data_IF_435983662990
#
_entry.id   IF_435983662990
#
_cell.length_a   1.000
_cell.length_b   1.000
_cell.length_c   1.000
_cell.angle_alpha   90.00
_cell.angle_beta   90.00
_cell.angle_gamma   90.00
#
_symmetry.space_group_name_H-M   'P 1'
#
loop_
_entity.id
_entity.type
_entity.pdbx_description
1 polymer ?
#
# COMPACT_ATOMS: atom_id res chain seq x y z
N UNK A 1 -0.25 6.00 25.18
CA UNK A 1 0.52 4.62 24.49
C UNK A 1 0.70 4.88 23.00
N UNK A 2 1.47 4.64 22.48
CA UNK A 2 2.44 4.99 20.94
C UNK A 2 2.29 3.59 20.41
N UNK A 3 1.93 4.01 19.10
CA UNK A 3 1.51 2.68 18.15
C UNK A 3 2.57 3.06 17.36
N UNK A 4 3.27 1.64 16.56
CA UNK A 4 4.21 1.55 15.72
C UNK A 4 3.68 1.09 14.30
N UNK A 5 3.30 1.65 13.17
CA UNK A 5 2.96 1.35 12.22
C UNK A 5 4.64 1.04 11.04
N UNK A 6 4.67 0.18 10.47
CA UNK A 6 5.85 -0.29 9.66
C UNK A 6 5.03 -0.31 8.03
N UNK A 7 6.14 0.37 7.35
CA UNK A 7 6.09 0.02 5.94
C UNK A 7 6.69 -0.80 5.16
N UNK A 8 6.29 -1.74 4.35
CA UNK A 8 7.04 -2.65 3.70
C UNK A 8 7.30 -3.02 2.48
N UNK A 9 6.63 -1.76 1.83
CA UNK A 9 7.07 -1.76 0.36
C UNK A 9 8.33 -1.77 -0.54
N UNK A 10 9.22 -1.67 -0.09
CA UNK A 10 10.50 -1.94 -0.52
C UNK A 10 10.84 -3.38 -0.44
N UNK A 11 10.53 -4.02 0.64
CA UNK A 11 10.50 -5.46 0.50
C UNK A 11 10.01 -5.72 -0.62
N UNK A 12 8.84 -5.55 -1.06
CA UNK A 12 8.53 -5.78 -2.76
C UNK A 12 9.12 -5.29 -3.86
N UNK A 13 9.45 -4.13 -3.43
CA UNK A 13 10.47 -3.49 -4.34
C UNK A 13 11.78 -4.86 -5.04
N UNK A 14 12.55 -4.86 -3.85
CA UNK A 14 13.84 -5.71 -3.44
C UNK A 14 13.57 -7.45 -4.11
N UNK A 15 12.38 -7.89 -3.75
CA UNK A 15 11.42 -8.86 -4.10
C UNK A 15 11.80 -9.10 -5.99
N UNK A 16 11.21 -8.29 -6.45
CA UNK A 16 11.11 -7.28 -8.34
C UNK A 16 12.12 -7.28 -8.62
N UNK A 17 13.42 -6.46 -8.04
CA UNK A 17 14.49 -6.40 -8.64
C UNK A 17 15.40 -7.73 -8.53
N UNK A 18 14.97 -8.89 -8.12
CA UNK A 18 15.73 -10.08 -7.88
C UNK A 18 14.86 -10.60 -9.33
N UNK A 19 13.81 -10.69 -9.67
CA UNK A 19 13.03 -11.45 -10.16
C UNK A 19 12.70 -12.92 -9.64
N UNK A 20 12.78 -13.06 -8.84
CA UNK A 20 12.52 -14.26 -7.58
C UNK A 20 10.92 -14.34 -6.52
N UNK A 21 10.71 -15.19 -6.05
CA UNK A 21 9.65 -15.25 -5.31
C UNK A 21 10.21 -14.10 -3.74
N UNK A 22 11.58 -14.41 -3.32
CA UNK A 22 11.81 -13.28 -1.94
C UNK A 22 12.36 -12.39 -2.05
N UNK A 23 12.76 -11.51 -1.75
CA UNK A 23 11.75 -11.91 -0.28
C UNK A 23 10.36 -11.68 -0.36
N UNK A 24 9.40 -12.18 0.42
CA UNK A 24 8.27 -12.32 0.21
C UNK A 24 7.51 -11.51 1.34
N UNK A 25 6.70 -10.19 0.58
CA UNK A 25 6.22 -9.03 1.52
C UNK A 25 5.44 -9.71 2.41
N UNK A 26 4.37 -10.45 2.09
CA UNK A 26 3.32 -11.32 2.82
C UNK A 26 4.29 -12.29 4.27
N UNK A 27 5.02 -12.62 3.82
CA UNK A 27 5.85 -12.86 5.14
C UNK A 27 6.21 -12.25 5.87
N UNK A 28 7.18 -11.11 5.26
CA UNK A 28 7.82 -9.96 6.14
C UNK A 28 6.47 -9.48 6.77
N UNK A 29 5.17 -9.26 6.80
CA UNK A 29 4.24 -8.52 6.93
C UNK A 29 3.58 -9.21 8.45
N UNK A 30 3.87 -10.92 8.43
CA UNK A 30 3.54 -11.45 9.60
C UNK A 30 4.60 -11.24 10.52
N UNK A 31 5.94 -11.79 9.88
CA UNK A 31 6.94 -11.43 10.98
C UNK A 31 6.87 -10.05 11.87
N UNK A 32 6.70 -8.68 11.07
CA UNK A 32 6.27 -7.72 11.35
C UNK A 32 5.24 -7.57 12.78
N UNK A 33 4.36 -8.19 12.12
CA UNK A 33 3.51 -7.74 13.14
C UNK A 33 3.90 -8.91 14.56
N UNK A 34 4.82 -9.96 14.54
CA UNK A 34 4.88 -10.90 15.63
C UNK A 34 5.97 -10.31 16.33
N UNK A 35 6.85 -9.34 15.89
CA UNK A 35 7.80 -8.49 16.28
C UNK A 35 7.37 -7.74 17.18
N UNK A 36 6.21 -6.91 17.48
CA UNK A 36 5.30 -5.66 17.59
C UNK A 36 4.94 -4.85 16.90
N UNK A 37 4.72 -4.95 15.78
CA UNK A 37 4.01 -3.86 15.17
C UNK A 37 2.81 -3.73 15.46
N UNK A 38 2.26 -2.60 15.39
CA UNK A 38 0.56 -2.03 15.25
C UNK A 38 0.14 -2.39 14.31
N UNK A 39 1.10 -1.99 13.17
CA UNK A 39 0.26 -1.82 11.78
C UNK A 39 0.65 -2.29 10.85
N UNK A 40 1.24 -2.40 9.62
CA UNK A 40 1.27 -2.69 8.20
C UNK A 40 0.83 -1.54 7.24
N UNK A 41 1.84 -0.73 6.70
CA UNK A 41 1.20 0.21 5.86
C UNK A 41 2.14 -0.52 4.49
N UNK A 42 1.14 -0.30 3.44
CA UNK A 42 1.65 -0.90 2.11
C UNK A 42 0.95 0.20 1.11
N UNK A 43 1.42 0.43 0.46
CA UNK A 43 1.09 1.37 -1.14
C UNK A 43 1.24 0.65 -2.48
N UNK A 44 -0.29 0.27 -2.99
CA UNK A 44 -0.98 -0.37 -4.52
C UNK A 44 -0.75 1.16 -5.11
N UNK A 45 0.45 1.16 -6.23
CA UNK A 45 0.35 2.17 -6.85
C UNK A 45 0.20 1.64 -8.32
N UNK A 46 -0.37 2.73 -8.85
CA UNK A 46 -0.90 2.45 -10.20
C UNK A 46 0.20 1.14 -11.38
N UNK A 47 1.05 2.22 -11.21
CA UNK A 47 2.58 1.16 -11.75
C UNK A 47 2.83 -0.01 -11.31
N UNK A 48 2.45 -0.46 -10.30
CA UNK A 48 2.65 -1.63 -9.52
C UNK A 48 4.32 -1.63 -9.84
N UNK A 49 5.08 -0.82 -9.16
CA UNK A 49 6.16 -0.66 -9.16
C UNK A 49 7.01 -1.73 -7.85
N UNK A 50 6.01 -1.85 -6.81
CA UNK A 50 6.54 -2.81 -5.71
C UNK A 50 5.55 -3.47 -5.31
N UNK A 51 4.83 -3.06 -4.37
CA UNK A 51 3.37 -4.15 -4.42
C UNK A 51 2.89 -4.09 -5.30
N UNK A 52 2.13 -5.81 -5.34
CA UNK A 52 1.29 -6.18 -6.40
C UNK A 52 -0.02 -6.66 -6.06
N UNK A 53 -1.22 -6.67 -6.78
CA UNK A 53 -2.30 -6.66 -6.31
C UNK A 53 -2.86 -7.94 -5.62
N UNK A 54 -1.96 -9.09 -5.39
CA UNK A 54 -1.72 -10.21 -5.05
C UNK A 54 -1.17 -10.08 -3.51
N UNK A 55 -0.17 -9.69 -3.40
CA UNK A 55 0.51 -9.18 -2.28
C UNK A 55 -0.74 -8.27 -1.22
N UNK A 56 -0.78 -7.52 -2.19
CA UNK A 56 -2.06 -6.28 -1.00
C UNK A 56 -3.19 -7.50 -0.60
N UNK A 57 -3.57 -8.35 -1.38
CA UNK A 57 -5.18 -9.16 -0.61
C UNK A 57 -4.61 -9.42 0.09
N UNK A 58 -3.34 -10.82 -0.40
CA UNK A 58 -2.75 -11.66 0.55
C UNK A 58 -2.45 -10.33 2.27
N UNK A 59 -2.09 -9.71 2.11
CA UNK A 59 -1.58 -8.93 3.15
C UNK A 59 -2.93 -8.32 4.10
N UNK A 60 -3.77 -7.86 3.59
CA UNK A 60 -5.22 -7.56 4.03
C UNK A 60 -5.59 -8.47 4.73
N UNK A 61 -5.95 -9.91 3.81
CA UNK A 61 -6.25 -11.57 4.56
C UNK A 61 -5.88 -11.80 5.79
N UNK A 62 -4.41 -11.08 6.42
CA UNK A 62 -4.05 -11.74 7.70
C UNK A 62 -5.12 -11.33 8.64
N UNK A 63 -5.11 -12.22 9.34
CA UNK A 63 -6.21 -12.37 10.80
C UNK A 63 -5.64 -11.16 11.70
N UNK A 64 -5.91 -10.49 12.41
CA UNK A 64 -5.57 -9.47 13.52
C UNK A 64 -4.63 -8.34 13.41
N UNK A 65 -4.40 -8.18 12.05
CA UNK A 65 -3.31 -7.37 11.31
C UNK A 65 -4.17 -6.13 11.08
N UNK A 66 -3.79 -4.83 11.45
CA UNK A 66 -4.12 -3.48 10.90
C UNK A 66 -3.61 -3.32 10.05
N UNK A 67 -4.26 -3.37 8.48
CA UNK A 67 -3.33 -2.66 7.42
C UNK A 67 -4.14 -1.59 6.76
N UNK A 68 -2.90 -0.09 6.63
CA UNK A 68 -2.97 0.82 6.00
C UNK A 68 -2.67 0.68 4.67
N UNK A 69 -3.50 1.31 3.45
CA UNK A 69 -3.41 0.99 2.20
C UNK A 69 -3.37 2.39 1.32
N UNK A 70 -2.08 2.91 0.81
CA UNK A 70 -1.80 3.66 0.85
C UNK A 70 -2.32 3.39 -0.70
N UNK A 71 -3.17 5.09 -1.94
CA UNK A 71 -3.80 4.40 -3.01
C UNK A 71 -3.88 6.10 -3.95
N UNK A 72 -3.70 5.97 -5.08
CA UNK A 72 -3.96 7.09 -5.58
C UNK A 72 -5.29 7.35 -5.57
N UNK A 73 -5.81 8.46 -6.38
CA UNK A 73 -7.12 9.28 -6.84
C UNK A 73 -7.88 7.92 -8.02
N UNK A 74 -6.70 7.25 -8.80
CA UNK A 74 -7.52 6.58 -9.53
C UNK A 74 -8.80 6.08 -9.42
N UNK A 75 -10.05 5.61 -10.25
CA UNK A 75 -11.08 5.02 -9.74
C UNK A 75 -10.77 3.01 -9.76
N UNK A 76 -9.97 3.08 -10.65
CA UNK A 76 -9.50 1.95 -10.65
C UNK A 76 -8.89 1.59 -9.21
N UNK A 77 -7.92 1.96 -8.99
CA UNK A 77 -6.96 0.98 -7.93
C UNK A 77 -8.28 1.84 -6.76
N UNK A 78 -8.81 2.77 -6.53
CA UNK A 78 -9.76 2.43 -5.63
C UNK A 78 -10.86 1.34 -5.08
N UNK A 79 -11.25 1.14 -6.74
CA UNK A 79 -12.50 -0.47 -6.82
C UNK A 79 -11.79 -1.03 -6.18
N UNK A 80 -10.41 -1.63 -6.32
CA UNK A 80 -9.49 -2.57 -5.98
C UNK A 80 -9.34 -2.96 -4.60
N UNK A 81 -9.15 -1.06 -4.04
CA UNK A 81 -8.97 -1.23 -2.39
C UNK A 81 -10.16 -1.81 -2.01
N UNK A 82 -11.75 -1.10 -2.23
CA UNK A 82 -12.48 -1.57 -1.56
C UNK A 82 -12.83 -2.95 -1.92
N UNK A 83 -12.44 -3.97 -2.79
CA UNK A 83 -12.70 -5.04 -2.91
C UNK A 83 -11.61 -5.97 -1.73
N UNK A 84 -10.48 -5.52 -1.50
CA UNK A 84 -9.27 -6.13 -0.56
C UNK A 84 -9.71 -6.06 0.60
N UNK A 85 -10.77 -4.43 1.10
CA UNK A 85 -11.32 -4.17 2.44
C UNK A 85 -10.14 -3.90 3.60
N UNK A 86 -9.18 -3.17 3.38
CA UNK A 86 -8.17 -3.08 3.94
C UNK A 86 -9.00 -2.22 5.29
N UNK A 87 -7.90 -2.59 6.86
CA UNK A 87 -8.53 -1.50 7.76
C UNK A 87 -8.72 0.12 7.34
N UNK A 88 -7.96 0.71 7.03
CA UNK A 88 -7.76 1.42 6.26
C UNK A 88 -7.13 2.12 5.08
N UNK A 89 -7.50 3.27 4.01
CA UNK A 89 -7.62 3.86 2.91
C UNK A 89 -6.60 5.34 2.95
N UNK A 90 -5.99 4.99 2.67
CA UNK A 90 -4.97 6.59 2.92
C UNK A 90 -4.86 7.25 1.27
N UNK A 91 -5.12 8.07 1.15
CA UNK A 91 -5.08 8.40 -0.53
C UNK A 91 -3.95 9.58 -0.58
N UNK A 92 -2.96 8.98 -1.31
CA UNK A 92 -1.70 9.69 -1.66
C UNK A 92 -1.26 10.17 -3.63
N UNK A 93 -0.58 11.14 -3.30
CA UNK A 93 -0.04 11.44 -4.53
C UNK A 93 1.13 10.66 -5.12
N UNK A 94 0.95 9.79 -6.66
CA UNK A 94 1.94 9.70 -6.96
C UNK A 94 2.89 10.55 -7.88
N UNK A 95 4.23 9.73 -7.98
CA UNK A 95 5.10 10.77 -8.95
C UNK A 95 6.07 9.50 -9.53
N UNK A 96 5.49 9.30 -11.23
CA UNK A 96 6.50 8.48 -11.60
C UNK A 96 7.85 8.28 -12.16
N UNK A 97 8.09 9.33 -11.45
CA UNK A 97 10.32 9.59 -11.60
C UNK A 97 10.53 9.16 -10.50
N UNK A 98 9.77 9.45 -8.99
CA UNK A 98 10.52 9.54 -7.69
C UNK A 98 10.38 7.52 -7.14
N UNK A 99 10.99 6.95 -6.64
CA UNK A 99 11.40 5.90 -5.67
C UNK A 99 10.15 6.12 -4.63
N UNK A 100 10.29 7.68 -3.94
CA UNK A 100 9.17 7.88 -2.98
C UNK A 100 8.50 8.60 -3.44
N UNK A 101 7.12 8.84 -2.62
CA UNK A 101 6.28 9.64 -2.86
C UNK A 101 6.12 10.61 -1.67
N UNK A 102 6.51 12.33 -2.58
CA UNK A 102 6.98 13.29 -1.73
C UNK A 102 5.94 14.57 -1.90
N UNK A 103 5.51 15.26 -0.49
CA UNK A 103 4.27 16.17 -0.80
C UNK A 103 3.33 15.97 -0.46
N UNK A 104 2.01 16.42 -0.57
CA UNK A 104 0.54 15.95 -0.21
C UNK A 104 0.05 16.44 -1.02
N UNK A 105 -1.56 15.94 -1.24
CA UNK A 105 -2.29 15.95 -2.38
C UNK A 105 -3.01 17.04 -2.59
N UNK A 106 -2.67 17.85 -4.38
CA UNK A 106 -3.72 19.07 -4.44
C UNK A 106 -5.64 18.45 -4.44
N UNK A 107 -5.75 18.60 -3.76
CA UNK A 107 -6.80 18.08 -2.73
C UNK A 107 -8.21 19.23 -4.08
N UNK A 108 -7.97 19.92 -4.35
CA UNK A 108 -8.98 21.01 -5.68
C UNK A 108 -8.44 20.12 -6.97
N UNK A 109 -7.53 20.06 -7.28
CA UNK A 109 -7.50 19.04 -8.34
C UNK A 109 -8.23 17.73 -8.27
N UNK A 110 -7.97 17.21 -7.22
CA UNK A 110 -8.82 16.26 -7.17
C UNK A 110 -10.06 15.93 -6.87
N UNK A 111 -10.09 17.01 -6.26
CA UNK A 111 -12.06 17.26 -6.55
C UNK A 111 -12.68 17.09 -7.75
N UNK A 112 -12.08 17.49 -8.70
CA UNK A 112 -12.75 17.88 -10.15
C UNK A 112 -12.72 16.52 -10.56
N UNK A 113 -11.51 15.52 -10.62
CA UNK A 113 -11.62 14.33 -10.83
C UNK A 113 -12.50 13.47 -10.54
N UNK A 114 -12.97 13.53 -9.01
CA UNK A 114 -14.14 12.81 -8.37
C UNK A 114 -15.21 13.30 -9.08
N UNK A 115 -15.67 14.80 -9.44
CA UNK A 115 -16.65 14.97 -9.63
C UNK A 115 -17.32 14.71 -10.83
N UNK A 116 -16.15 14.23 -11.75
CA UNK A 116 -16.69 13.66 -13.12
C UNK A 116 -17.15 12.02 -12.57
N UNK A 117 -16.41 11.64 -11.73
CA UNK A 117 -17.01 10.32 -11.73
C UNK A 117 -18.27 10.03 -10.42
#
# INVERSE_FOLDING_TARGET
MKRLGINIDHVATLRNARGELHPDPVYTARYVKKAGADSITIHLREDRRHIKDLDAKKICAINNLLVNLEVSTNPKIIQIALRIKPNYICIVPENRKEITTEGGLNLRLNELLWSQH
#
